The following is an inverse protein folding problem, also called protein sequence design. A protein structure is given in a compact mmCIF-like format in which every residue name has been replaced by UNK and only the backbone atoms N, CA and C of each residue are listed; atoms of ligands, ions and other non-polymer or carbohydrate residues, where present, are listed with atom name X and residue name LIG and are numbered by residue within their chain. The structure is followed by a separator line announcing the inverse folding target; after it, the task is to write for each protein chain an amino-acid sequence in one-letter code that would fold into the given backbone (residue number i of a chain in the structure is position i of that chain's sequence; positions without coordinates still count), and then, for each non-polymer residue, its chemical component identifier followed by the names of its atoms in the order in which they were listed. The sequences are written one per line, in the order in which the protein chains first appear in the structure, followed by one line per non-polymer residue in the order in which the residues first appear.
data_IF_015077316025
#
_entry.id   IF_015077316025
#
_cell.length_a   1.000
_cell.length_b   1.000
_cell.length_c   1.000
_cell.angle_alpha   90.00
_cell.angle_beta   90.00
_cell.angle_gamma   90.00
#
_symmetry.space_group_name_H-M   'P 1'
#
loop_
_entity.id
_entity.type
_entity.pdbx_description
1 polymer ?
#
# COMPACT_ATOMS: atom_id res chain seq x y z
N UNK A 1 -34.77 -22.40 -30.65
CA UNK A 1 -34.28 -22.19 -29.63
C UNK A 1 -32.88 -21.61 -29.64
N UNK A 2 -32.21 -20.33 -30.18
CA UNK A 2 -30.93 -20.49 -30.34
C UNK A 2 -30.17 -19.92 -28.60
N UNK A 3 -29.47 -20.83 -28.27
CA UNK A 3 -28.88 -20.01 -26.89
C UNK A 3 -27.77 -19.33 -27.13
N UNK A 4 -28.53 -18.55 -26.62
CA UNK A 4 -27.56 -17.46 -26.34
C UNK A 4 -25.99 -17.48 -25.49
N UNK A 5 -25.11 -17.70 -26.43
CA UNK A 5 -23.92 -17.56 -25.68
C UNK A 5 -22.93 -16.99 -25.30
N UNK A 6 -22.90 -16.71 -23.86
CA UNK A 6 -22.28 -15.80 -22.86
C UNK A 6 -20.81 -15.93 -22.86
N UNK A 7 -20.57 -14.71 -23.89
CA UNK A 7 -18.81 -14.76 -24.04
C UNK A 7 -18.39 -14.33 -22.84
N UNK A 8 -18.16 -15.42 -22.11
CA UNK A 8 -17.39 -15.11 -20.92
C UNK A 8 -16.27 -13.82 -21.17
N UNK A 9 -16.63 -12.39 -20.22
CA UNK A 9 -16.00 -11.30 -20.08
C UNK A 9 -14.47 -11.71 -20.29
N UNK A 10 -13.48 -11.12 -21.21
CA UNK A 10 -12.33 -10.93 -21.69
C UNK A 10 -11.75 -9.91 -20.10
N UNK A 11 -10.59 -11.29 -19.68
CA UNK A 11 -10.05 -10.25 -18.13
C UNK A 11 -9.34 -8.84 -18.64
N UNK A 12 -9.85 -7.99 -18.07
CA UNK A 12 -9.18 -6.81 -18.25
C UNK A 12 -7.66 -6.70 -18.44
N UNK A 13 -6.91 -6.24 -19.23
CA UNK A 13 -5.07 -5.63 -19.22
C UNK A 13 -5.30 -5.75 -17.46
N UNK A 14 -5.72 -4.83 -16.66
CA UNK A 14 -5.21 -4.71 -15.54
C UNK A 14 -5.64 -5.33 -14.23
N UNK A 15 -6.92 -6.40 -14.89
CA UNK A 15 -6.19 -8.02 -14.25
C UNK A 15 -5.37 -8.83 -14.63
N UNK A 16 -5.05 -9.25 -15.71
CA UNK A 16 -3.87 -9.71 -16.31
C UNK A 16 -3.01 -9.05 -15.66
N UNK A 17 -2.13 -7.99 -15.27
CA UNK A 17 -1.34 -7.64 -14.46
C UNK A 17 -1.09 -7.99 -13.36
N UNK A 18 -2.31 -7.86 -12.65
CA UNK A 18 -2.66 -8.29 -11.02
C UNK A 18 -2.26 -9.33 -10.86
N UNK A 19 -2.99 -10.26 -11.46
CA UNK A 19 -2.32 -11.51 -11.09
C UNK A 19 -1.13 -12.27 -11.42
N UNK A 20 -0.58 -11.31 -12.70
CA UNK A 20 0.85 -11.47 -12.78
C UNK A 20 1.53 -10.85 -11.28
N UNK A 21 1.20 -9.96 -11.03
CA UNK A 21 2.35 -9.07 -9.72
C UNK A 21 1.85 -10.28 -8.54
N UNK A 22 0.56 -10.34 -8.41
CA UNK A 22 0.55 -11.75 -6.82
C UNK A 22 1.49 -12.85 -7.27
N UNK A 23 1.74 -13.40 -8.30
CA UNK A 23 1.70 -14.82 -8.94
C UNK A 23 3.55 -14.42 -8.49
N UNK A 24 4.05 -13.33 -8.66
CA UNK A 24 5.11 -12.97 -8.68
C UNK A 24 5.96 -12.82 -6.94
N UNK A 25 4.67 -12.02 -6.41
CA UNK A 25 5.03 -11.88 -4.86
C UNK A 25 3.45 -12.34 -4.09
N UNK A 26 4.06 -13.71 -3.93
CA UNK A 26 3.43 -14.94 -3.22
C UNK A 26 3.38 -14.26 -1.94
N UNK A 27 4.77 -14.43 -1.29
CA UNK A 27 5.15 -14.40 -0.20
C UNK A 27 5.17 -12.70 0.35
N UNK A 28 5.21 -12.35 1.38
CA UNK A 28 4.88 -11.65 2.42
C UNK A 28 6.13 -10.88 2.74
N UNK A 29 6.86 -12.06 3.55
CA UNK A 29 7.90 -12.34 4.75
C UNK A 29 9.04 -11.84 3.66
N UNK A 30 9.20 -12.50 2.70
CA UNK A 30 10.43 -12.54 2.02
C UNK A 30 10.19 -11.80 0.02
N UNK A 31 11.37 -10.87 -0.19
CA UNK A 31 11.10 -10.53 -1.64
C UNK A 31 12.63 -10.85 -1.96
N UNK A 32 12.75 -11.28 -3.13
CA UNK A 32 14.24 -11.49 -3.55
C UNK A 32 14.52 -11.87 -2.71
N UNK A 33 14.66 -12.92 -1.72
CA UNK A 33 15.51 -13.69 -0.88
C UNK A 33 15.55 -12.90 0.50
N UNK A 34 15.49 -11.90 0.02
CA UNK A 34 15.38 -11.06 1.45
C UNK A 34 14.25 -10.86 2.67
N UNK A 35 14.06 -10.51 4.02
CA UNK A 35 12.90 -10.11 4.58
C UNK A 35 12.26 -8.94 3.79
N UNK A 36 10.64 -8.59 3.44
CA UNK A 36 10.45 -8.00 3.53
C UNK A 36 10.13 -6.32 4.10
N UNK A 37 10.43 -5.27 3.25
CA UNK A 37 10.23 -3.90 4.17
C UNK A 37 9.00 -3.19 3.86
N UNK A 38 9.21 -2.42 4.67
CA UNK A 38 8.02 -1.40 4.51
C UNK A 38 8.33 0.11 3.20
N UNK A 39 7.98 -0.61 2.38
CA UNK A 39 8.83 0.20 1.14
C UNK A 39 7.55 0.94 0.26
N UNK A 40 7.88 1.89 -0.42
CA UNK A 40 6.50 2.35 -1.32
C UNK A 40 5.95 1.51 -2.43
N UNK A 41 7.29 0.86 -3.31
CA UNK A 41 7.18 -0.16 -4.25
C UNK A 41 5.70 -0.83 -3.78
N UNK A 42 5.81 -1.89 -2.94
CA UNK A 42 4.96 -2.26 -2.66
C UNK A 42 3.63 -1.88 -2.44
N UNK A 43 3.29 -0.46 -1.88
CA UNK A 43 2.22 0.36 -2.06
C UNK A 43 1.72 0.83 -3.17
N UNK A 44 2.23 0.52 -4.30
CA UNK A 44 2.41 1.15 -5.28
C UNK A 44 1.68 -0.09 -6.31
N UNK A 45 1.80 -1.39 -6.17
CA UNK A 45 1.67 -2.71 -6.45
C UNK A 45 -0.21 -3.18 -5.89
N UNK A 46 0.26 -2.72 -4.69
CA UNK A 46 -1.16 -2.52 -3.69
C UNK A 46 -2.33 -1.85 -4.18
N UNK A 47 -2.20 -0.58 -4.65
CA UNK A 47 -2.92 0.16 -4.97
C UNK A 47 -3.78 -0.37 -5.79
N UNK A 48 -2.57 -0.82 -7.22
CA UNK A 48 -3.13 -1.29 -8.15
C UNK A 48 -4.52 -2.38 -8.21
N UNK A 49 -4.03 -3.60 -7.23
CA UNK A 49 -4.65 -4.62 -6.84
C UNK A 49 -5.97 -4.23 -6.23
N UNK A 50 -5.54 -3.46 -5.49
CA UNK A 50 -7.30 -2.43 -4.58
C UNK A 50 -7.57 -1.99 -6.22
N UNK A 51 -7.54 -1.39 -6.82
CA UNK A 51 -8.61 -0.50 -7.96
C UNK A 51 -8.80 -2.18 -8.82
N UNK A 52 -8.26 -3.02 -8.92
CA UNK A 52 -8.94 -3.92 -9.51
C UNK A 52 -9.98 -4.89 -8.62
N UNK A 53 -10.00 -5.00 -7.66
CA UNK A 53 -10.69 -5.24 -6.21
C UNK A 53 -11.58 -4.50 -6.66
N UNK A 54 -11.82 -3.05 -6.41
CA UNK A 54 -13.10 -2.19 -6.23
C UNK A 54 -14.27 -2.61 -7.69
N UNK A 55 -13.35 -2.39 -8.84
CA UNK A 55 -13.79 -2.76 -10.20
C UNK A 55 -14.66 -4.43 -10.31
N UNK A 56 -14.06 -5.30 -9.59
CA UNK A 56 -13.86 -6.50 -10.17
C UNK A 56 -15.38 -7.46 -8.91
N UNK A 57 -14.86 -6.63 -7.71
CA UNK A 57 -15.82 -7.33 -6.13
C UNK A 57 -15.10 -8.24 -6.19
N UNK A 58 -14.10 -8.97 -7.03
CA UNK A 58 -13.12 -10.37 -6.29
C UNK A 58 -12.22 -10.46 -5.07
N UNK A 59 -12.84 -10.77 -4.11
CA UNK A 59 -12.85 -10.97 -2.66
C UNK A 59 -10.87 -11.51 -2.70
N UNK A 60 -10.51 -12.22 -3.92
CA UNK A 60 -9.08 -12.83 -4.02
C UNK A 60 -8.00 -11.49 -4.26
N UNK A 61 -8.29 -10.62 -4.43
CA UNK A 61 -7.86 -9.13 -4.28
C UNK A 61 -7.31 -8.63 -3.08
N UNK A 62 -8.93 -8.15 -2.34
CA UNK A 62 -8.82 -7.81 -1.41
C UNK A 62 -7.65 -8.31 -0.39
N UNK A 63 -8.47 -9.82 0.03
CA UNK A 63 -7.52 -11.00 0.96
C UNK A 63 -5.93 -10.57 0.27
N UNK A 64 -5.23 -10.73 -0.99
CA UNK A 64 -4.19 -10.88 -1.16
C UNK A 64 -3.36 -9.26 -0.25
N UNK A 65 -4.12 -7.92 -0.90
CA UNK A 65 -3.78 -7.04 0.19
C UNK A 65 -3.56 -6.79 1.60
N UNK A 66 -5.20 -7.19 1.84
CA UNK A 66 -4.85 -7.59 3.57
C UNK A 66 -3.82 -8.62 3.94
N UNK A 67 -3.56 -9.58 3.80
CA UNK A 67 -1.97 -10.25 3.73
C UNK A 67 -0.93 -9.67 3.64
N UNK A 68 -1.07 -8.71 2.58
CA UNK A 68 0.37 -8.19 2.48
C UNK A 68 0.82 -7.41 3.53
N UNK A 69 -0.54 -6.32 3.74
CA UNK A 69 0.17 -5.38 5.12
C UNK A 69 -0.42 -5.94 6.39
N UNK A 70 -1.01 -7.20 6.61
CA UNK A 70 -1.26 -8.05 8.05
C UNK A 70 0.24 -8.49 8.34
N UNK A 71 1.13 -8.40 7.45
CA UNK A 71 2.49 -9.18 7.56
C UNK A 71 3.18 -7.87 8.28
N UNK A 72 3.57 -6.58 8.22
CA UNK A 72 3.70 -5.32 9.08
C UNK A 72 3.42 -4.46 9.58
N UNK A 73 1.87 -5.11 9.60
CA UNK A 73 0.89 -4.42 10.67
C UNK A 73 0.31 -5.38 12.18
N UNK A 74 0.79 -5.03 13.49
CA UNK A 74 0.90 -6.05 14.43
C UNK A 74 -0.70 -5.91 14.86
N UNK A 75 -1.14 -6.27 16.11
CA UNK A 75 -2.51 -5.81 16.58
C UNK A 75 -2.76 -4.41 17.59
N UNK A 76 -1.62 -4.15 17.43
CA UNK A 76 -1.32 -2.50 18.17
C UNK A 76 -1.22 -1.53 17.61
N UNK A 77 -0.82 -1.77 15.67
CA UNK A 77 -0.81 -1.03 14.74
C UNK A 77 0.65 -0.61 14.84
N UNK A 78 1.50 -1.20 15.13
CA UNK A 78 2.60 -0.85 14.99
C UNK A 78 3.31 -1.29 13.77
N UNK A 79 3.88 -0.68 12.66
CA UNK A 79 4.42 -1.28 11.85
C UNK A 79 5.94 -1.98 11.41
N UNK A 80 5.98 -2.98 11.10
CA UNK A 80 7.53 -3.83 10.95
C UNK A 80 8.65 -2.75 10.32
N UNK A 81 9.53 -2.60 10.46
CA UNK A 81 10.53 -1.60 9.56
C UNK A 81 10.48 -0.12 9.36
N UNK A 82 9.36 0.27 9.87
CA UNK A 82 9.01 1.71 9.91
C UNK A 82 9.81 2.50 10.53
N UNK A 83 10.45 3.35 10.33
CA UNK A 83 10.76 4.19 11.67
C UNK A 83 10.58 5.83 11.22
N UNK A 84 9.31 6.42 12.53
CA UNK A 84 9.61 7.84 11.88
C UNK A 84 10.54 8.82 12.22
N UNK A 85 11.40 8.86 12.75
CA UNK A 85 12.39 9.57 13.17
C UNK A 85 13.42 9.92 11.68
N UNK A 86 13.25 8.85 11.08
CA UNK A 86 13.63 8.78 9.45
C UNK A 86 13.57 10.14 8.38
N UNK A 87 11.88 10.25 8.87
CA UNK A 87 11.20 11.59 8.47
C UNK A 87 11.35 11.42 6.69
N UNK A 88 11.19 9.62 6.08
CA UNK A 88 11.31 9.30 4.87
C UNK A 88 10.05 9.65 4.25
N UNK A 89 9.43 10.31 3.11
CA UNK A 89 8.37 10.67 2.68
C UNK A 89 7.54 9.34 1.84
N UNK A 90 8.95 8.12 1.36
CA UNK A 90 8.28 7.25 0.77
C UNK A 90 7.00 6.39 1.43
N UNK A 91 7.29 6.48 3.54
CA UNK A 91 7.00 4.78 3.64
C UNK A 91 5.33 5.70 4.07
N UNK A 92 4.72 6.97 3.68
CA UNK A 92 3.56 7.52 3.66
C UNK A 92 2.62 6.97 2.77
N UNK A 93 3.23 6.04 1.49
CA UNK A 93 2.39 5.94 0.53
C UNK A 93 1.24 5.16 1.12
N UNK A 94 1.76 3.79 1.59
CA UNK A 94 1.39 2.61 2.26
C UNK A 94 0.24 2.93 3.06
N UNK A 95 0.24 4.04 3.64
CA UNK A 95 -0.98 4.32 4.31
C UNK A 95 -2.64 4.41 3.32
N UNK A 96 -2.24 4.51 2.23
CA UNK A 96 -3.85 4.54 1.41
C UNK A 96 -4.13 2.98 1.73
N UNK A 97 -3.63 1.99 1.43
CA UNK A 97 -3.76 0.75 1.74
C UNK A 97 -4.16 0.52 3.62
N UNK A 98 -3.61 0.82 4.72
CA UNK A 98 -3.98 1.40 5.90
C UNK A 98 -5.56 1.67 5.51
N UNK A 99 -6.21 2.79 5.47
CA UNK A 99 -6.93 3.79 5.05
C UNK A 99 -8.49 2.74 4.20
N UNK A 100 -7.85 2.04 3.18
CA UNK A 100 -9.14 1.37 2.55
C UNK A 100 -9.17 0.28 3.71
N UNK A 101 -8.14 -0.98 3.84
CA UNK A 101 -8.57 -1.83 5.12
C UNK A 101 -9.79 -1.24 6.13
N UNK A 102 -9.10 -0.19 6.80
CA UNK A 102 -10.12 0.23 8.05
C UNK A 102 -11.71 0.57 7.69
N UNK A 103 -11.28 1.04 6.30
CA UNK A 103 -12.89 1.60 5.95
C UNK A 103 -13.69 0.51 5.70
N UNK A 104 -12.83 -0.94 5.14
CA UNK A 104 -14.11 -2.35 4.55
C UNK A 104 -14.09 -3.05 6.17
N UNK A 105 -13.00 -2.86 6.57
CA UNK A 105 -13.05 -4.02 8.04
C UNK A 105 -13.38 -3.79 9.25
N UNK A 106 -13.47 -1.90 9.32
CA UNK A 106 -13.86 -1.61 10.69
C UNK A 106 -12.71 -1.98 11.76
N UNK A 107 -11.34 -2.75 11.55
CA UNK A 107 -10.39 -3.46 12.38
C UNK A 107 -9.38 -2.02 12.63
N UNK A 108 -9.49 -1.85 14.31
CA UNK A 108 -8.65 -0.62 14.68
C UNK A 108 -6.97 -0.54 14.66
N UNK A 109 -6.54 -1.45 14.23
CA UNK A 109 -5.15 -1.95 14.12
C UNK A 109 -4.41 -0.66 12.88
N UNK A 110 -5.50 -1.19 11.87
CA UNK A 110 -5.11 -0.30 10.54
C UNK A 110 -5.47 1.00 10.65
N UNK A 111 -6.32 1.80 11.44
CA UNK A 111 -6.74 3.08 12.16
C UNK A 111 -5.50 3.47 12.50
N UNK A 112 -5.39 2.89 13.90
CA UNK A 112 -3.58 2.90 14.86
C UNK A 112 -2.37 3.44 13.97
N UNK A 113 -2.15 1.95 12.77
CA UNK A 113 -0.90 2.61 11.97
C UNK A 113 -1.28 3.61 11.07
N UNK A 114 -2.79 3.55 10.42
CA UNK A 114 -2.25 5.04 9.74
C UNK A 114 -1.98 6.16 10.43
N UNK A 115 -2.63 6.30 11.56
CA UNK A 115 -2.43 7.42 12.64
C UNK A 115 -0.67 7.84 12.71
N UNK A 116 -0.19 6.60 12.66
CA UNK A 116 1.19 6.62 13.21
C UNK A 116 1.69 7.61 12.08
N UNK A 117 1.23 7.39 10.66
CA UNK A 117 2.09 7.93 9.37
C UNK A 117 1.84 9.12 9.63
N UNK A 118 0.63 9.68 9.81
CA UNK A 118 0.06 10.78 9.38
C UNK A 118 0.10 11.75 10.91
N UNK A 119 0.88 11.14 11.76
CA UNK A 119 1.76 12.18 13.11
C UNK A 119 2.94 12.54 12.35
N UNK A 120 3.20 11.21 11.27
CA UNK A 120 4.70 11.80 10.41
C UNK A 120 4.47 12.60 9.76
N UNK A 121 3.51 13.41 9.18
CA UNK A 121 3.20 14.31 8.18
C UNK A 121 3.01 15.92 9.38
N UNK A 122 2.89 15.55 10.52
CA UNK A 122 2.46 16.20 11.27
C UNK A 122 3.89 17.19 11.86
N UNK A 123 4.80 16.46 12.13
CA UNK A 123 6.07 16.52 12.18
C UNK A 123 7.32 16.57 11.44
N UNK A 124 7.10 16.55 10.64
CA UNK A 124 7.39 16.11 9.16
C UNK A 124 8.80 17.44 8.67
N UNK A 125 10.00 17.73 8.56
CA UNK A 125 10.40 18.64 8.20
C UNK A 125 10.12 19.11 7.20
N UNK A 126 10.03 20.38 6.87
CA UNK A 126 9.41 21.64 5.83
C UNK A 126 10.31 22.69 5.38
N UNK A 127 10.14 23.17 3.94
CA UNK A 127 11.14 24.28 3.42
C UNK A 127 10.53 25.56 3.78
N UNK A 128 11.60 26.43 3.85
CA UNK A 128 10.51 27.72 4.62
C UNK A 128 9.05 28.14 3.79
N UNK A 129 8.72 27.64 2.64
CA UNK A 129 7.83 27.81 2.21
C UNK A 129 6.66 26.28 2.58
N UNK A 130 6.80 25.49 3.68
CA UNK A 130 6.27 24.75 3.85
C UNK A 130 6.10 22.78 3.32
N UNK A 131 7.24 23.15 2.22
CA UNK A 131 6.70 21.94 1.62
C UNK A 131 7.98 20.74 2.05
N UNK A 132 7.34 19.84 2.20
CA UNK A 132 8.01 18.66 3.06
C UNK A 132 9.59 18.34 2.21
N UNK A 133 10.19 18.02 2.89
CA UNK A 133 11.65 17.59 2.69
C UNK A 133 11.24 15.77 2.62
N UNK A 134 12.28 15.71 1.04
CA UNK A 134 11.63 13.98 0.75
C UNK A 134 12.41 12.80 1.67
N UNK A 135 13.43 13.26 2.77
CA UNK A 135 14.18 12.63 3.65
C UNK A 135 14.40 13.41 4.49
N UNK A 136 14.86 13.22 6.01
CA UNK A 136 15.53 13.58 7.23
C UNK A 136 16.87 13.78 6.31
N UNK A 137 17.54 13.18 6.46
CA UNK A 137 18.61 12.68 5.20
C UNK A 137 19.01 13.73 4.14
N UNK A 138 17.89 14.37 3.48
CA UNK A 138 17.63 15.26 2.04
C UNK A 138 17.41 16.60 2.68
N UNK A 139 18.22 17.58 3.56
CA UNK A 139 17.48 18.61 4.07
C UNK A 139 17.18 19.10 2.96
N UNK A 140 15.97 19.50 3.57
CA UNK A 140 15.06 21.19 2.37
C UNK A 140 15.11 20.95 0.77
N UNK A 141 15.31 19.73 0.51
CA UNK A 141 15.17 18.83 -1.10
C UNK A 141 13.78 18.48 -0.88
N UNK A 142 13.22 18.98 -1.90
CA UNK A 142 11.58 18.60 -2.67
C UNK A 142 11.77 17.91 -3.85
N UNK A 143 11.16 16.35 -3.98
CA UNK A 143 11.33 15.67 -5.30
C UNK A 143 10.22 15.12 -5.63
N UNK A 144 9.94 15.18 -6.58
CA UNK A 144 8.41 14.86 -7.24
C UNK A 144 7.96 13.70 -7.09
N UNK A 145 8.78 12.53 -6.52
CA UNK A 145 7.85 11.72 -6.34
C UNK A 145 7.51 11.33 -5.03
N UNK A 146 7.72 12.46 -4.34
CA UNK A 146 7.30 12.55 -2.55
C UNK A 146 5.79 13.31 -2.67
N UNK A 147 5.39 13.62 -3.85
CA UNK A 147 3.97 14.71 -3.77
C UNK A 147 2.64 13.94 -3.70
#
# INVERSE_FOLDING_TARGET
MSALEVQAQTKCCAEAVALTAIKQRPDSFFFEGKPSKWTYDMGVILEGVTDVWKQTGNAAYFNYVQKQIDHFVDSDGNIRTYKMEDYNIDNIKNGTSLLMLYRVTGKEKYWKAASKLRTQLTNHPRTKQGGFWHKKIYPYQMWLDGL
#
